data_IF_958120962755
#
_entry.id   IF_958120962755
#
_cell.length_a   1.000
_cell.length_b   1.000
_cell.length_c   1.000
_cell.angle_alpha   90.00
_cell.angle_beta   90.00
_cell.angle_gamma   90.00
#
_symmetry.space_group_name_H-M   'P 1'
#
loop_
_entity.id
_entity.type
_entity.pdbx_description
1 polymer ?
#
# COMPACT_ATOMS: atom_id res chain seq x y z
N UNK A 1 -5.21 7.17 23.22
CA UNK A 1 -5.00 7.75 22.25
C UNK A 1 -4.48 7.35 21.74
N UNK A 2 -4.47 6.93 20.53
CA UNK A 2 -3.31 6.61 19.32
C UNK A 2 -3.16 7.56 18.50
N UNK A 3 -1.57 7.95 18.53
CA UNK A 3 -1.07 9.25 17.72
C UNK A 3 -1.32 9.11 16.52
N UNK A 4 -1.93 9.71 15.49
CA UNK A 4 -2.75 9.82 13.73
C UNK A 4 -0.49 9.73 13.94
N UNK A 5 -0.01 9.31 13.26
CA UNK A 5 1.20 9.70 12.24
C UNK A 5 0.55 9.75 11.30
N UNK A 6 0.77 11.38 10.74
CA UNK A 6 0.76 11.92 9.54
C UNK A 6 1.13 11.43 8.76
N UNK A 7 0.99 10.84 7.60
CA UNK A 7 1.36 9.86 6.45
C UNK A 7 2.78 10.97 5.49
N UNK A 8 2.76 12.21 6.83
CA UNK A 8 3.90 12.76 6.12
C UNK A 8 5.27 12.71 7.28
N UNK A 9 4.99 12.35 8.25
CA UNK A 9 5.71 12.00 9.33
C UNK A 9 6.13 10.17 8.80
N UNK A 10 5.22 9.87 8.76
CA UNK A 10 5.75 8.30 7.75
C UNK A 10 6.72 8.39 6.50
N UNK A 11 6.86 9.41 5.55
CA UNK A 11 7.31 9.51 4.42
C UNK A 11 8.51 9.82 4.95
N UNK A 12 8.82 11.37 5.38
CA UNK A 12 10.04 10.94 6.37
C UNK A 12 10.78 9.84 7.15
N UNK A 13 10.26 9.39 7.77
CA UNK A 13 10.83 8.03 8.51
C UNK A 13 11.25 7.18 7.61
N UNK A 14 10.41 7.11 6.68
CA UNK A 14 10.80 6.05 5.34
C UNK A 14 12.10 6.24 4.69
N UNK A 15 11.78 7.41 4.32
CA UNK A 15 13.26 8.29 3.42
C UNK A 15 14.46 7.78 4.61
N UNK A 16 14.56 7.92 5.75
CA UNK A 16 15.54 8.13 6.69
C UNK A 16 16.10 6.16 6.98
N UNK A 17 14.99 5.62 6.75
CA UNK A 17 15.40 4.21 6.71
C UNK A 17 16.21 3.74 5.92
N UNK A 18 15.95 4.17 5.02
CA UNK A 18 16.76 3.60 3.52
C UNK A 18 17.90 4.55 3.41
N UNK A 19 18.07 5.50 4.04
CA UNK A 19 19.28 6.37 4.19
C UNK A 19 20.51 5.68 5.43
N UNK A 20 20.03 4.88 6.21
CA UNK A 20 20.45 4.32 7.27
C UNK A 20 20.82 2.51 7.20
N UNK A 21 20.65 1.89 6.61
CA UNK A 21 20.36 0.52 5.53
C UNK A 21 19.90 -0.40 6.52
N UNK A 22 19.13 0.35 7.33
CA UNK A 22 17.85 -0.06 8.47
C UNK A 22 16.68 -0.24 7.57
N UNK A 23 16.09 -1.30 6.49
CA UNK A 23 14.98 -1.48 5.53
C UNK A 23 13.82 -1.43 6.13
N UNK A 24 13.01 -0.64 6.00
CA UNK A 24 11.55 -0.26 6.43
C UNK A 24 11.05 -1.66 7.04
N UNK A 25 10.57 -1.40 7.50
CA UNK A 25 10.09 -3.13 8.43
C UNK A 25 8.85 -3.11 7.23
N UNK A 26 8.83 -4.65 7.15
CA UNK A 26 7.71 -4.99 6.43
C UNK A 26 6.14 -4.86 6.88
N UNK A 27 5.95 -4.87 8.21
CA UNK A 27 5.14 -4.59 9.30
C UNK A 27 4.56 -2.77 8.81
N UNK A 28 5.46 -1.92 8.60
CA UNK A 28 5.21 -0.51 8.58
C UNK A 28 4.44 -0.68 7.05
N UNK A 29 5.09 -0.83 6.33
CA UNK A 29 4.82 -0.71 4.70
C UNK A 29 3.44 -1.50 4.57
N UNK A 30 3.25 -2.43 5.27
CA UNK A 30 1.85 -2.87 5.24
C UNK A 30 1.02 -2.27 6.06
N UNK A 31 1.18 -1.48 7.04
CA UNK A 31 0.53 -0.44 7.83
C UNK A 31 0.17 0.97 6.90
N UNK A 32 1.08 1.71 5.95
CA UNK A 32 0.87 2.55 5.32
C UNK A 32 0.37 2.43 4.31
N UNK A 33 0.32 0.83 3.73
CA UNK A 33 -0.03 0.84 2.20
C UNK A 33 -2.13 0.79 2.74
N UNK A 34 -2.42 0.11 3.46
CA UNK A 34 -3.67 0.02 4.00
C UNK A 34 -4.51 1.74 4.56
N UNK A 35 -3.37 2.11 5.79
CA UNK A 35 -4.08 3.30 5.71
C UNK A 35 -4.25 4.54 4.33
N UNK A 36 -4.07 4.32 3.27
CA UNK A 36 -3.76 5.23 2.06
C UNK A 36 -5.00 4.54 1.90
N UNK A 37 -5.12 3.38 1.41
CA UNK A 37 -5.88 2.86 0.61
C UNK A 37 -7.31 2.85 1.26
N UNK A 38 -7.71 3.35 2.81
CA UNK A 38 -8.81 3.93 3.61
C UNK A 38 -9.54 5.15 3.46
N UNK A 39 -7.93 5.93 3.35
CA UNK A 39 -8.08 7.27 2.92
C UNK A 39 -8.50 7.59 1.47
N UNK A 40 -8.56 6.55 0.31
CA UNK A 40 -8.66 6.90 -0.78
C UNK A 40 -7.60 7.39 -1.91
N UNK A 41 -6.22 7.21 -1.14
CA UNK A 41 -4.74 7.96 -1.62
C UNK A 41 -4.25 6.84 -2.70
N UNK A 42 -5.15 6.27 -3.67
CA UNK A 42 -5.03 5.27 -4.61
C UNK A 42 -3.86 5.28 -5.09
N UNK A 43 -3.27 6.49 -5.53
CA UNK A 43 -2.23 6.47 -6.21
C UNK A 43 -0.28 6.79 -5.20
N UNK A 44 -0.30 6.80 -4.07
CA UNK A 44 0.34 6.82 -2.79
C UNK A 44 0.09 5.72 -2.57
N UNK A 45 -0.63 4.77 -2.42
CA UNK A 45 -0.55 3.51 -1.98
C UNK A 45 0.00 2.90 -3.14
N UNK A 46 -0.16 2.88 -4.57
CA UNK A 46 0.59 2.31 -5.65
C UNK A 46 1.95 2.23 -5.59
N UNK A 47 2.12 3.89 -5.36
CA UNK A 47 3.69 4.09 -5.10
C UNK A 47 4.61 3.41 -3.97
N UNK A 48 3.77 3.02 -2.88
CA UNK A 48 4.14 2.56 -2.06
C UNK A 48 4.03 0.73 -2.14
N UNK A 49 3.09 -0.02 -3.16
CA UNK A 49 3.08 -1.19 -3.52
C UNK A 49 4.15 -1.56 -4.59
N UNK A 50 4.81 -0.72 -5.40
CA UNK A 50 6.13 -0.58 -6.18
C UNK A 50 7.38 -0.94 -5.18
N UNK A 51 7.45 -0.40 -3.86
CA UNK A 51 8.42 -0.78 -3.33
C UNK A 51 8.43 -2.00 -2.69
N UNK A 52 7.23 -2.51 -2.71
CA UNK A 52 7.04 -3.79 -1.87
C UNK A 52 7.48 -4.68 -3.42
N UNK A 53 7.60 -4.22 -4.70
CA UNK A 53 7.88 -5.10 -5.85
C UNK A 53 9.50 -5.01 -6.08
N UNK A 54 10.17 -6.49 -5.72
CA UNK A 54 11.36 -6.55 -5.93
C UNK A 54 12.03 -6.33 -4.23
N UNK A 55 11.70 -6.15 -3.54
CA UNK A 55 12.53 -6.54 -1.90
C UNK A 55 12.06 -7.82 -1.39
N UNK A 56 12.32 -8.05 -0.20
CA UNK A 56 12.51 -9.26 0.42
C UNK A 56 10.80 -8.82 0.94
N UNK A 57 9.97 -7.73 1.37
CA UNK A 57 9.08 -7.47 1.86
C UNK A 57 7.85 -8.63 1.59
N UNK A 58 6.83 -9.30 1.95
CA UNK A 58 5.32 -10.03 1.72
C UNK A 58 4.28 -8.38 2.06
N UNK A 59 3.46 -8.53 1.26
CA UNK A 59 2.25 -8.11 1.41
C UNK A 59 1.84 -8.76 2.83
N UNK A 60 1.05 -8.25 4.02
CA UNK A 60 0.09 -9.15 4.80
C UNK A 60 -1.05 -9.71 4.73
N UNK A 61 -1.48 -10.85 4.90
CA UNK A 61 -3.45 -11.36 4.46
C UNK A 61 -4.13 -9.93 4.53
N UNK A 62 -4.27 -9.45 5.64
CA UNK A 62 -5.05 -8.09 5.88
C UNK A 62 -4.72 -6.85 4.87
N UNK A 63 -3.76 -6.80 4.48
CA UNK A 63 -3.65 -5.41 2.90
C UNK A 63 -3.89 -6.59 2.01
N UNK A 64 -4.09 -7.34 1.54
CA UNK A 64 -4.29 -8.17 0.52
C UNK A 64 -5.72 -8.26 -0.18
N UNK A 65 -6.48 -8.65 1.20
CA UNK A 65 -7.90 -8.65 1.30
C UNK A 65 -8.48 -7.77 1.38
N UNK A 66 -7.85 -6.66 1.50
CA UNK A 66 -8.71 -4.90 1.57
C UNK A 66 -8.27 -4.47 -0.06
N UNK A 67 -6.75 -4.66 -0.54
CA UNK A 67 -7.14 -4.83 -2.12
C UNK A 67 -7.66 -5.47 -2.95
N UNK A 68 -8.19 -6.25 -2.11
CA UNK A 68 -9.16 -7.15 -3.30
C UNK A 68 -10.55 -6.25 -3.10
N UNK A 69 -10.90 -6.37 -1.45
CA UNK A 69 -12.48 -5.91 -1.42
C UNK A 69 -12.59 -3.98 -2.17
N UNK A 70 -11.32 -3.35 -2.62
CA UNK A 70 -11.57 -2.26 -2.97
C UNK A 70 -11.59 -2.16 -4.47
N UNK A 71 -10.87 -2.77 -5.17
CA UNK A 71 -10.39 -3.31 -6.65
C UNK A 71 -11.30 -4.09 -7.31
N UNK A 72 -12.25 -4.92 -6.46
CA UNK A 72 -13.02 -5.79 -6.88
C UNK A 72 -13.74 -5.11 -8.06
N UNK A 73 -14.63 -6.43 -8.52
CA UNK A 73 -16.23 -5.81 -9.12
C UNK A 73 -17.19 -4.68 -8.91
N UNK A 74 -17.32 -4.66 -7.69
CA UNK A 74 -18.11 -4.33 -7.27
C UNK A 74 -17.04 -3.09 -5.87
N UNK A 75 -16.08 -3.09 -6.12
CA UNK A 75 -14.99 -2.03 -5.40
C UNK A 75 -15.35 -0.76 -5.59
N UNK A 76 -15.25 0.34 -4.27
CA UNK A 76 -15.19 1.43 -4.44
C UNK A 76 -14.22 2.08 -5.38
N UNK A 77 -13.20 1.68 -5.19
CA UNK A 77 -11.70 1.85 -6.52
C UNK A 77 -12.20 1.31 -7.65
N UNK A 78 -12.78 0.13 -8.17
CA UNK A 78 -12.34 -0.44 -9.33
C UNK A 78 -11.79 0.53 -10.79
N UNK A 79 -12.32 1.61 -10.66
CA UNK A 79 -12.07 2.80 -11.63
C UNK A 79 -10.19 3.02 -11.43
N UNK A 80 -9.81 3.32 -10.40
CA UNK A 80 -8.44 3.37 -10.44
C UNK A 80 -7.14 2.62 -10.04
N UNK A 81 -7.93 1.13 -10.45
CA UNK A 81 -7.05 0.14 -10.50
C UNK A 81 -5.62 0.10 -11.34
N UNK A 82 -5.79 1.26 -12.53
CA UNK A 82 -5.11 1.81 -13.61
C UNK A 82 -3.64 2.51 -12.51
N UNK A 83 -3.98 2.83 -11.03
CA UNK A 83 -2.79 3.70 -10.96
C UNK A 83 -2.07 2.91 -9.37
N UNK A 84 -2.42 1.48 -9.73
CA UNK A 84 -1.84 0.59 -8.85
C UNK A 84 -0.50 -0.10 -10.03
N UNK A 85 0.56 -0.32 -9.16
CA UNK A 85 1.36 -1.59 -10.16
C UNK A 85 0.98 -2.51 -10.88
N UNK A 86 1.83 -2.84 -11.91
CA UNK A 86 1.28 -3.68 -13.39
C UNK A 86 0.67 -5.41 -12.44
N UNK A 87 1.65 -5.46 -11.68
CA UNK A 87 0.83 -6.56 -10.99
C UNK A 87 -0.21 -6.41 -9.82
N UNK A 88 -0.34 -5.64 -9.64
CA UNK A 88 -1.44 -5.26 -8.56
C UNK A 88 -2.67 -5.67 -9.78
N UNK A 89 -2.83 -5.34 -10.59
CA UNK A 89 -4.32 -5.39 -11.59
C UNK A 89 -5.50 -6.19 -11.62
N UNK A 90 -4.58 -6.87 -10.97
CA UNK A 90 -4.80 -8.63 -11.71
C UNK A 90 -6.63 -8.93 -11.05
N UNK A 91 -6.99 -7.96 -10.40
CA UNK A 91 -8.18 -7.48 -9.67
C UNK A 91 -9.61 -7.37 -11.04
N UNK A 92 -8.83 -7.17 -11.69
CA UNK A 92 -10.07 -6.86 -13.22
C UNK A 92 -10.58 -8.16 -13.69
N UNK A 93 -10.01 -9.60 -13.27
CA UNK A 93 -10.33 -10.93 -13.85
C UNK A 93 -11.13 -11.88 -12.64
N UNK A 94 -11.18 -11.61 -11.11
CA UNK A 94 -11.73 -12.66 -10.41
C UNK A 94 -13.13 -12.05 -10.06
N UNK A 95 -14.24 -13.47 -10.81
CA UNK A 95 -15.60 -13.01 -10.28
C UNK A 95 -16.03 -14.52 -10.42
#
# INVERSE_FOLDING_TARGET
ILKEGSVEEVDNMFSSMEKSDCAPSSRLINYIIRMLLEKGEIARAGNYLSKVDGKIISLEASTTSLLLSLFSREGKYRENIELLPAKYQFFNGFG
#
